data_IF_234164637138
#
_entry.id   IF_234164637138
#
_cell.length_a   1.000
_cell.length_b   1.000
_cell.length_c   1.000
_cell.angle_alpha   90.00
_cell.angle_beta   90.00
_cell.angle_gamma   90.00
#
_symmetry.space_group_name_H-M   'P 1'
#
loop_
_entity.id
_entity.type
_entity.pdbx_description
1 polymer ?
#
# COMPACT_ATOMS: atom_id res chain seq x y z
N UNK A 1 13.85 -4.34 17.07
CA UNK A 1 14.66 -3.15 15.82
C UNK A 1 15.57 -1.87 17.14
N UNK A 2 16.51 -2.12 17.27
CA UNK A 2 16.85 -1.10 18.47
C UNK A 2 17.95 -0.12 17.86
N UNK A 3 17.54 0.22 16.33
CA UNK A 3 18.95 0.71 15.53
C UNK A 3 18.28 1.56 14.38
N UNK A 4 18.04 1.23 13.39
CA UNK A 4 17.47 1.97 11.90
C UNK A 4 16.11 2.20 11.67
N UNK A 5 15.65 1.34 12.90
CA UNK A 5 13.94 1.10 12.27
C UNK A 5 13.30 0.43 10.83
N UNK A 6 14.39 -0.02 10.13
CA UNK A 6 14.35 -0.43 8.74
C UNK A 6 15.39 -1.33 8.81
N UNK A 7 15.08 -2.41 7.80
CA UNK A 7 15.63 -3.63 7.56
C UNK A 7 15.14 -4.47 5.93
N UNK A 8 16.33 -5.14 5.48
CA UNK A 8 15.96 -6.09 4.69
C UNK A 8 15.23 -7.21 4.73
N UNK A 9 14.81 -8.00 4.31
CA UNK A 9 14.70 -9.44 4.94
C UNK A 9 14.27 -9.88 2.98
N UNK A 10 15.06 -11.03 2.85
CA UNK A 10 15.51 -11.54 1.87
C UNK A 10 15.01 -13.77 2.48
N UNK A 11 14.36 -14.21 0.92
CA UNK A 11 14.15 -15.56 1.42
C UNK A 11 12.58 -15.61 2.29
N UNK A 12 11.99 -14.54 2.66
CA UNK A 12 10.50 -14.36 3.44
C UNK A 12 9.81 -15.48 3.44
N UNK A 13 9.77 -16.30 1.71
CA UNK A 13 8.99 -17.21 1.66
C UNK A 13 7.73 -16.60 0.98
N UNK A 14 7.54 -15.68 0.50
CA UNK A 14 6.34 -14.83 -0.14
C UNK A 14 6.10 -15.42 -1.60
N UNK A 15 5.03 -15.72 -1.83
CA UNK A 15 4.43 -16.25 -3.34
C UNK A 15 5.02 -15.25 -4.27
N UNK A 16 6.12 -15.14 -5.42
CA UNK A 16 6.90 -14.51 -5.84
C UNK A 16 5.47 -14.19 -7.26
N UNK A 17 4.53 -15.11 -7.53
CA UNK A 17 3.52 -14.68 -8.08
C UNK A 17 2.52 -13.75 -7.98
N UNK A 18 2.21 -14.09 -6.28
CA UNK A 18 0.92 -13.21 -5.79
C UNK A 18 1.88 -11.81 -5.68
N UNK A 19 2.78 -11.72 -5.77
CA UNK A 19 3.53 -10.01 -5.51
C UNK A 19 3.52 -9.27 -7.56
N UNK A 20 3.70 -10.79 -7.96
CA UNK A 20 4.38 -10.18 -9.71
C UNK A 20 3.12 -10.15 -10.60
N UNK A 21 1.62 -10.64 -10.54
CA UNK A 21 0.48 -10.67 -10.27
C UNK A 21 -0.26 -9.03 -10.08
N UNK A 22 0.39 -8.85 -9.04
CA UNK A 22 -0.75 -7.40 -7.55
C UNK A 22 0.23 -6.17 -8.66
N UNK A 23 1.63 -6.05 -8.89
CA UNK A 23 2.03 -5.54 -9.68
C UNK A 23 1.44 -5.18 -10.75
N UNK A 24 1.42 -6.30 -12.06
CA UNK A 24 0.89 -6.38 -12.93
C UNK A 24 -0.31 -5.78 -13.08
N UNK A 25 -0.65 -6.00 -12.29
CA UNK A 25 -2.45 -5.70 -12.30
C UNK A 25 -2.41 -3.84 -11.73
N UNK A 26 -1.97 -3.59 -11.10
CA UNK A 26 -1.14 -2.13 -10.54
C UNK A 26 -1.04 -1.17 -11.66
N UNK A 27 0.07 -2.13 -12.48
CA UNK A 27 0.92 -1.13 -13.55
C UNK A 27 -0.39 -1.13 -14.97
N UNK A 28 -0.81 -1.93 -15.10
CA UNK A 28 -2.37 -1.88 -16.14
C UNK A 28 -3.21 -0.53 -15.45
N UNK A 29 -3.38 -0.70 -14.08
CA UNK A 29 -4.54 0.46 -13.67
C UNK A 29 -4.15 1.82 -13.64
N UNK A 30 -2.82 1.91 -13.39
CA UNK A 30 -2.22 3.14 -13.84
C UNK A 30 -1.73 3.82 -15.02
N UNK A 31 -1.76 2.54 -16.28
CA UNK A 31 -1.60 3.00 -17.91
C UNK A 31 -3.23 3.21 -18.25
N UNK A 32 -4.16 3.16 -17.39
CA UNK A 32 -5.71 3.86 -17.54
C UNK A 32 -5.61 5.70 -17.62
N UNK A 33 -6.51 6.29 -18.65
CA UNK A 33 -6.91 7.37 -19.10
C UNK A 33 -7.30 7.83 -17.58
N UNK A 34 -6.74 9.13 -17.80
CA UNK A 34 -7.08 9.80 -16.45
C UNK A 34 -8.47 10.02 -15.78
N UNK A 35 -9.29 9.53 -16.86
CA UNK A 35 -10.99 9.66 -16.98
C UNK A 35 -11.86 8.32 -15.96
N UNK A 36 -10.70 7.05 -16.80
CA UNK A 36 -11.22 5.84 -16.00
C UNK A 36 -10.19 5.51 -14.43
N UNK A 37 -9.02 6.11 -14.48
CA UNK A 37 -8.77 5.64 -12.75
C UNK A 37 -9.54 6.94 -11.84
N UNK A 38 -10.02 8.11 -12.38
CA UNK A 38 -10.92 9.14 -11.18
C UNK A 38 -12.26 8.63 -11.47
N UNK A 39 -12.78 7.45 -11.66
CA UNK A 39 -14.11 6.74 -11.03
C UNK A 39 -13.97 5.86 -10.13
N UNK A 40 -12.33 5.85 -9.98
CA UNK A 40 -11.96 4.90 -8.48
C UNK A 40 -11.51 6.03 -7.37
N UNK A 41 -11.83 7.40 -7.91
CA UNK A 41 -11.27 8.48 -6.90
C UNK A 41 -11.84 8.29 -5.62
N UNK A 42 -10.75 8.14 -4.61
CA UNK A 42 -10.62 8.26 -3.02
C UNK A 42 -11.33 9.81 -2.28
N UNK A 43 -12.73 9.76 -2.11
CA UNK A 43 -13.13 10.60 -1.66
C UNK A 43 -12.34 10.67 0.00
N UNK A 44 -12.56 11.80 0.52
CA UNK A 44 -11.87 12.21 1.72
C UNK A 44 -12.81 11.59 3.00
N UNK A 45 -13.84 11.52 2.81
CA UNK A 45 -14.51 10.55 3.86
C UNK A 45 -13.81 8.46 4.01
N UNK A 46 -13.42 8.37 3.11
CA UNK A 46 -12.76 7.28 2.14
C UNK A 46 -11.55 6.94 2.39
N UNK A 47 -11.05 5.68 2.88
CA UNK A 47 -9.84 5.43 2.93
C UNK A 47 -9.08 3.81 1.63
N UNK A 48 -9.90 3.90 1.01
CA UNK A 48 -9.67 3.15 -0.62
C UNK A 48 -9.91 3.77 -1.62
N UNK A 49 -9.30 2.91 -2.68
CA UNK A 49 -9.67 3.62 -4.40
C UNK A 49 -8.33 4.53 -4.25
N UNK A 50 -8.76 5.65 -5.28
CA UNK A 50 -6.96 6.00 -6.19
C UNK A 50 -6.95 8.02 -5.94
N UNK A 51 -5.87 8.16 -5.60
CA UNK A 51 -5.43 9.77 -5.46
C UNK A 51 -4.44 9.67 -6.66
N UNK A 52 -5.09 11.21 -7.29
CA UNK A 52 -4.01 11.97 -8.41
C UNK A 52 -2.80 12.05 -7.91
N UNK A 53 -2.19 12.94 -9.08
CA UNK A 53 -0.69 13.87 -9.10
C UNK A 53 -1.01 14.55 -7.97
N UNK A 54 -0.18 15.01 -7.33
CA UNK A 54 -0.41 16.39 -6.40
C UNK A 54 -1.48 16.30 -5.50
N UNK A 55 -2.45 15.41 -5.12
CA UNK A 55 -3.28 15.87 -4.21
C UNK A 55 -2.62 15.56 -2.99
N UNK A 56 -1.93 14.41 -2.40
CA UNK A 56 -1.34 14.56 -1.29
C UNK A 56 -0.63 15.35 -1.07
N UNK A 57 -0.85 16.21 -0.20
CA UNK A 57 -0.14 17.40 0.43
C UNK A 57 0.29 16.95 1.75
N UNK A 58 1.89 17.55 2.10
CA UNK A 58 2.46 17.33 3.71
C UNK A 58 1.92 18.59 4.25
N UNK A 59 1.98 18.88 5.63
CA UNK A 59 1.93 20.41 5.99
C UNK A 59 2.67 21.70 5.71
N UNK A 60 4.08 21.06 5.20
CA UNK A 60 4.67 22.15 4.15
C UNK A 60 4.36 22.22 2.64
N UNK A 61 3.56 23.19 2.37
CA UNK A 61 2.73 23.96 1.21
C UNK A 61 3.64 23.85 0.16
N UNK A 62 4.88 23.81 -0.07
CA UNK A 62 5.95 24.26 -0.84
C UNK A 62 6.58 22.95 -1.60
N UNK A 63 6.29 21.87 -0.88
CA UNK A 63 6.26 20.83 -1.64
C UNK A 63 5.27 19.99 -2.59
N UNK A 64 5.60 19.47 -3.38
CA UNK A 64 4.97 18.55 -4.48
C UNK A 64 5.47 17.28 -4.73
N UNK A 65 4.62 16.60 -4.31
CA UNK A 65 4.78 14.93 -4.37
C UNK A 65 4.15 14.44 -5.90
N UNK A 66 5.18 14.17 -7.14
CA UNK A 66 5.07 13.03 -7.99
C UNK A 66 4.63 12.32 -7.86
N UNK A 67 3.36 11.39 -7.22
CA UNK A 67 2.97 9.93 -7.08
C UNK A 67 1.23 10.34 -7.36
N UNK A 68 0.91 8.95 -8.39
CA UNK A 68 -0.39 8.65 -7.76
C UNK A 68 -0.57 7.40 -6.89
N UNK A 69 -1.42 7.22 -6.21
CA UNK A 69 -2.11 5.94 -5.35
C UNK A 69 -2.72 5.75 -5.57
N UNK A 70 -3.27 4.31 -5.31
CA UNK A 70 -4.42 3.13 -5.53
C UNK A 70 -4.34 2.42 -3.90
N UNK A 71 -5.57 2.83 -2.82
CA UNK A 71 -4.93 2.68 -1.86
C UNK A 71 -6.19 1.49 -1.52
N UNK A 72 -5.80 0.07 -0.90
CA UNK A 72 -6.75 -0.85 -0.43
C UNK A 72 -6.89 -1.29 0.75
N UNK A 73 -7.61 -0.86 1.59
CA UNK A 73 -8.21 -1.89 3.12
C UNK A 73 -9.02 -2.87 2.99
N UNK A 74 -9.52 -3.18 1.69
CA UNK A 74 -11.16 -4.24 2.07
C UNK A 74 -11.22 -4.68 0.80
N UNK A 75 -11.19 -5.98 0.29
CA UNK A 75 -11.83 -6.63 -1.03
C UNK A 75 -12.94 -7.33 -0.50
N UNK A 76 -14.06 -7.31 -1.55
CA UNK A 76 -14.74 -6.07 -2.17
C UNK A 76 -15.98 -6.21 -1.12
N UNK A 77 -15.81 -5.91 0.11
CA UNK A 77 -17.02 -5.37 1.01
C UNK A 77 -17.47 -3.64 0.35
N UNK A 78 -18.41 -3.67 -0.70
CA UNK A 78 -19.32 -2.69 -1.64
C UNK A 78 -18.91 -1.38 -1.77
N UNK A 79 -17.53 -1.52 -1.55
CA UNK A 79 -16.76 -0.26 -2.39
C UNK A 79 -17.07 0.26 -3.60
N UNK A 80 -16.38 -0.71 -4.23
CA UNK A 80 -16.40 -0.33 -5.62
C UNK A 80 -17.43 -1.27 -6.13
N UNK A 81 -18.14 -0.38 -7.64
CA UNK A 81 -19.37 -1.37 -8.29
C UNK A 81 -18.63 -2.23 -8.16
N UNK A 82 -19.33 -3.33 -9.07
CA UNK A 82 -19.13 -4.73 -9.72
C UNK A 82 -18.66 -4.46 -11.34
N UNK A 83 -19.46 -3.49 -11.73
CA UNK A 83 -18.84 -2.84 -12.97
C UNK A 83 -17.73 -2.13 -13.12
N UNK A 84 -16.95 -1.61 -11.82
CA UNK A 84 -16.04 -0.76 -12.11
C UNK A 84 -14.64 -1.90 -12.02
N UNK A 85 -15.19 -3.13 -10.65
CA UNK A 85 -13.73 -4.42 -11.18
C UNK A 85 -13.53 -4.83 -12.13
N UNK A 86 -15.00 -5.05 -12.90
CA UNK A 86 -14.62 -5.35 -14.39
C UNK A 86 -13.79 -4.70 -15.62
N UNK A 87 -13.34 -3.69 -15.37
CA UNK A 87 -12.25 -2.62 -15.92
C UNK A 87 -10.98 -3.45 -15.67
N UNK A 88 -10.63 -3.47 -14.22
CA UNK A 88 -9.41 -4.12 -13.99
C UNK A 88 -9.27 -5.57 -14.49
N UNK A 89 -9.50 -6.57 -14.82
CA UNK A 89 -9.23 -8.09 -14.82
C UNK A 89 -8.30 -8.18 -13.49
N UNK A 90 -8.76 -9.44 -13.25
CA UNK A 90 -8.10 -10.27 -11.79
C UNK A 90 -7.57 -9.29 -10.77
N UNK A 91 -7.93 -7.96 -10.76
CA UNK A 91 -7.62 -7.02 -9.79
C UNK A 91 -8.21 -7.70 -8.33
N UNK A 92 -9.15 -7.56 -8.37
CA UNK A 92 -9.69 -8.39 -7.08
C UNK A 92 -9.20 -9.49 -6.78
N UNK A 93 -8.72 -10.47 -7.33
CA UNK A 93 -8.27 -11.49 -7.25
C UNK A 93 -6.56 -11.68 -6.67
N UNK A 94 -5.71 -10.95 -7.60
CA UNK A 94 -4.40 -10.48 -7.16
C UNK A 94 -4.57 -9.83 -6.21
N UNK A 95 -4.72 -8.69 -6.18
CA UNK A 95 -4.93 -8.08 -4.61
C UNK A 95 -5.12 -9.01 -3.22
N UNK A 96 -5.78 -9.63 -3.77
CA UNK A 96 -6.56 -10.53 -2.44
C UNK A 96 -5.87 -11.43 -2.40
N UNK A 97 -4.78 -12.39 -3.22
CA UNK A 97 -3.69 -13.40 -2.78
C UNK A 97 -2.30 -12.05 -2.77
N UNK A 98 -2.34 -11.00 -3.08
CA UNK A 98 -1.23 -10.46 -2.05
C UNK A 98 -1.61 -10.25 -0.74
N UNK A 99 -2.71 -9.68 -0.05
CA UNK A 99 -3.35 -9.65 0.99
C UNK A 99 -3.04 -10.87 2.13
N UNK A 100 -3.32 -12.05 1.25
CA UNK A 100 -3.29 -12.50 2.76
C UNK A 100 -1.45 -13.11 2.75
N UNK A 101 -0.53 -13.29 1.15
CA UNK A 101 0.43 -13.39 1.48
C UNK A 101 1.54 -12.67 2.30
N UNK A 102 0.78 -11.17 2.22
CA UNK A 102 1.41 -10.12 2.78
C UNK A 102 1.14 -10.03 4.63
N UNK A 103 -0.18 -10.25 5.03
CA UNK A 103 -0.77 -11.14 6.43
C UNK A 103 -0.01 -12.38 7.02
N UNK A 104 -0.03 -13.01 6.13
CA UNK A 104 0.83 -14.39 6.69
C UNK A 104 2.61 -14.43 6.77
N UNK A 105 2.91 -13.32 5.94
CA UNK A 105 4.68 -13.18 6.33
C UNK A 105 4.39 -11.76 7.32
N UNK A 106 3.52 -11.03 7.61
CA UNK A 106 3.84 -9.83 8.61
C UNK A 106 3.31 -11.25 9.74
N UNK A 107 2.41 -11.43 10.10
CA UNK A 107 2.47 -12.43 11.30
C UNK A 107 3.54 -13.15 11.74
N UNK A 108 4.31 -14.20 10.55
CA UNK A 108 5.85 -14.89 10.67
C UNK A 108 6.88 -13.47 11.37
N UNK A 109 6.64 -12.14 11.05
CA UNK A 109 7.38 -11.10 11.48
C UNK A 109 7.35 -11.02 12.57
N UNK A 110 6.22 -10.54 13.06
CA UNK A 110 5.94 -10.47 14.77
C UNK A 110 5.97 -11.45 15.30
N UNK A 111 6.05 -12.80 15.28
CA UNK A 111 6.47 -14.12 16.04
C UNK A 111 7.75 -13.80 16.40
N UNK A 112 9.02 -13.14 15.39
CA UNK A 112 9.58 -13.16 15.61
C UNK A 112 9.96 -11.90 16.48
N UNK A 113 9.54 -10.83 15.97
CA UNK A 113 9.73 -9.61 16.96
C UNK A 113 9.21 -9.88 18.97
N UNK A 114 8.28 -10.89 18.43
CA UNK A 114 7.62 -11.11 20.02
C UNK A 114 8.61 -11.74 21.28
N UNK A 115 9.45 -12.77 20.47
CA UNK A 115 10.64 -13.46 21.00
C UNK A 115 12.11 -12.13 21.22
N UNK A 116 11.65 -11.44 20.08
CA UNK A 116 13.14 -10.70 20.24
C UNK A 116 12.61 -9.44 21.76
N UNK A 117 11.09 -9.28 22.06
CA UNK A 117 10.44 -8.57 23.12
C UNK A 117 10.81 -9.35 24.76
N UNK A 118 10.93 -10.73 24.06
CA UNK A 118 10.63 -11.50 25.33
C UNK A 118 9.32 -11.16 26.05
N UNK A 119 8.26 -11.35 25.09
CA UNK A 119 6.98 -11.28 25.02
C UNK A 119 6.57 -13.27 25.59
N UNK A 120 6.42 -13.35 26.78
CA UNK A 120 6.03 -14.95 27.00
C UNK A 120 5.14 -15.61 26.48
N UNK A 121 4.48 -14.67 26.48
CA UNK A 121 2.57 -15.30 25.25
C UNK A 121 2.67 -14.87 24.28
N UNK A 122 3.64 -15.54 22.36
CA UNK A 122 3.61 -15.22 21.49
C UNK A 122 1.96 -14.68 20.79
N UNK A 123 1.13 -15.87 21.26
CA UNK A 123 -0.16 -15.84 20.99
C UNK A 123 -0.89 -14.56 21.17
N UNK A 124 -0.90 -14.82 22.34
CA UNK A 124 -1.57 -12.78 23.14
C UNK A 124 -1.25 -11.86 21.96
N UNK A 125 0.57 -11.70 21.62
CA UNK A 125 0.73 -10.78 20.83
C UNK A 125 0.41 -10.47 19.70
N UNK A 126 0.00 -12.37 19.13
CA UNK A 126 -0.77 -12.47 17.58
C UNK A 126 -2.24 -12.31 17.34
N UNK A 127 -2.79 -12.61 18.36
CA UNK A 127 -3.81 -12.19 18.66
C UNK A 127 -4.63 -10.64 18.46
N UNK A 128 -3.78 -9.46 19.14
CA UNK A 128 -4.01 -8.36 19.26
C UNK A 128 -3.74 -8.09 17.44
N UNK A 129 -2.72 -8.69 16.71
CA UNK A 129 -3.03 -8.05 15.31
C UNK A 129 -3.61 -9.18 14.31
N UNK A 130 -4.28 -10.13 14.54
CA UNK A 130 -5.16 -11.29 13.96
C UNK A 130 -6.21 -10.60 12.64
N UNK A 131 -6.65 -9.19 13.28
CA UNK A 131 -7.46 -8.54 12.58
C UNK A 131 -7.07 -8.35 11.24
N UNK A 132 -5.37 -7.92 10.57
CA UNK A 132 -5.07 -7.23 9.17
C UNK A 132 -5.61 -7.68 8.68
N UNK A 133 -6.57 -6.99 7.49
CA UNK A 133 -7.44 -6.59 6.19
C UNK A 133 -8.93 -6.87 7.04
N UNK A 134 -9.46 -7.35 8.52
CA UNK A 134 -10.92 -7.34 8.34
C UNK A 134 -11.13 -6.05 9.19
N UNK A 135 -12.67 -5.95 8.78
CA UNK A 135 -13.65 -5.02 9.25
C UNK A 135 -13.16 -3.88 9.92
N UNK A 136 -12.64 -2.61 10.34
CA UNK A 136 -12.70 -1.87 11.02
C UNK A 136 -10.83 -1.65 11.99
N UNK A 137 -10.03 -2.62 11.00
CA UNK A 137 -8.32 -2.69 10.83
C UNK A 137 -8.60 -1.74 9.72
N UNK A 138 -7.18 -0.91 10.28
CA UNK A 138 -6.84 0.10 9.78
C UNK A 138 -5.30 -0.26 8.33
N UNK A 139 -5.17 -1.83 8.36
CA UNK A 139 -4.27 -2.11 7.37
C UNK A 139 -4.43 -1.80 5.34
N UNK A 140 -3.21 -1.20 4.95
CA UNK A 140 -3.70 -1.13 3.72
C UNK A 140 -2.82 -1.51 2.87
N UNK A 141 -3.23 -2.02 0.98
CA UNK A 141 -2.39 -2.05 1.10
C UNK A 141 -2.62 -1.24 -0.43
N UNK A 142 -1.19 -0.11 -0.37
CA UNK A 142 -0.91 0.84 -1.27
C UNK A 142 0.04 0.60 -2.33
N UNK A 143 -0.42 1.05 -3.53
CA UNK A 143 0.01 0.89 -4.87
C UNK A 143 0.39 2.04 -4.92
N UNK A 144 1.72 2.34 -5.38
CA UNK A 144 2.41 3.82 -5.54
C UNK A 144 2.90 3.80 -7.21
N UNK A 145 3.06 4.83 -8.00
CA UNK A 145 3.16 4.94 -9.34
C UNK A 145 3.87 6.48 -9.27
N UNK A 146 5.01 6.82 -9.43
CA UNK A 146 6.06 7.42 -9.90
C UNK A 146 6.47 7.75 -11.62
N UNK A 147 5.83 8.81 -11.59
CA UNK A 147 5.32 8.96 -13.13
C UNK A 147 6.94 9.30 -13.65
N UNK A 148 7.65 9.82 -14.95
CA UNK A 148 9.01 10.03 -15.61
C UNK A 148 8.19 11.41 -15.56
N UNK A 149 10.10 11.73 -15.10
CA UNK A 149 10.37 13.36 -14.87
C UNK A 149 9.85 14.41 -16.02
N UNK A 150 9.51 14.11 -16.74
CA UNK A 150 9.50 14.80 -18.58
C UNK A 150 8.73 15.95 -18.62
N UNK A 151 9.46 17.03 -18.71
CA UNK A 151 8.61 18.17 -18.74
C UNK A 151 8.44 18.69 -17.44
N UNK A 152 8.55 18.40 -16.21
CA UNK A 152 8.39 18.98 -14.74
C UNK A 152 9.82 19.87 -14.52
N UNK A 153 9.94 21.32 -14.63
CA UNK A 153 10.77 22.18 -14.53
C UNK A 153 10.96 22.53 -12.94
N UNK A 154 12.24 22.10 -12.59
CA UNK A 154 12.81 22.11 -10.70
C UNK A 154 13.37 23.64 -10.38
N UNK A 155 12.62 24.59 -11.25
CA UNK A 155 12.85 25.99 -11.23
C UNK A 155 12.21 26.77 -9.95
N UNK A 156 11.25 26.12 -9.37
CA UNK A 156 9.61 27.10 -8.79
C UNK A 156 9.13 26.43 -7.68
N UNK A 157 9.04 25.31 -7.86
CA UNK A 157 8.21 24.04 -6.74
C UNK A 157 9.57 23.45 -6.17
N UNK A 158 9.60 22.80 -4.87
CA UNK A 158 10.14 21.79 -4.51
C UNK A 158 9.00 20.08 -4.60
N UNK A 159 9.64 19.66 -6.04
CA UNK A 159 8.67 18.70 -6.43
C UNK A 159 9.54 17.56 -6.15
N UNK A 160 9.15 16.69 -5.25
CA UNK A 160 9.97 15.57 -4.84
C UNK A 160 9.13 14.08 -5.46
N UNK A 161 9.46 12.77 -4.86
CA UNK A 161 8.91 11.54 -5.34
C UNK A 161 7.73 11.25 -4.32
N UNK A 162 8.54 11.33 -2.86
CA UNK A 162 8.08 10.60 -1.52
C UNK A 162 8.17 11.89 -0.47
N UNK A 163 7.60 13.01 0.23
CA UNK A 163 8.24 14.38 1.32
C UNK A 163 8.32 12.91 2.46
N UNK A 164 9.44 13.46 3.17
CA UNK A 164 9.68 12.64 4.46
C UNK A 164 8.44 12.37 5.17
N UNK A 165 8.22 11.45 5.97
CA UNK A 165 7.59 10.97 6.98
C UNK A 165 7.88 9.89 7.43
N UNK A 166 7.08 9.28 8.50
CA UNK A 166 7.09 8.54 9.40
C UNK A 166 5.78 7.54 9.21
N UNK A 167 6.03 6.21 9.20
CA UNK A 167 4.51 5.62 8.93
C UNK A 167 3.58 5.74 9.46
N UNK A 168 2.54 5.42 10.06
CA UNK A 168 1.18 5.58 11.19
C UNK A 168 1.23 4.42 12.06
N UNK A 169 1.83 3.35 10.94
CA UNK A 169 1.54 1.93 11.02
C UNK A 169 2.17 0.78 12.33
N UNK A 170 2.33 0.30 12.44
CA UNK A 170 3.27 -0.28 13.78
C UNK A 170 4.04 -1.48 12.92
N UNK A 171 4.19 -1.88 11.36
CA UNK A 171 5.11 -2.30 10.11
C UNK A 171 4.47 -2.06 9.07
N UNK A 172 5.32 -1.86 8.14
CA UNK A 172 5.06 -1.19 6.79
C UNK A 172 6.47 -2.71 6.20
N UNK A 173 5.18 -3.69 4.97
CA UNK A 173 6.15 -4.27 3.57
C UNK A 173 6.24 -3.50 2.73
N UNK A 174 7.35 -3.12 2.63
CA UNK A 174 7.56 -2.23 1.22
C UNK A 174 8.33 -2.96 0.18
N UNK A 175 7.61 -3.04 -0.84
CA UNK A 175 8.28 -3.92 -2.21
C UNK A 175 8.36 -2.93 -3.16
N UNK A 176 9.90 -2.98 -3.76
CA UNK A 176 10.01 -2.24 -4.49
C UNK A 176 10.79 -3.39 -5.99
N UNK A 177 9.83 -2.48 -6.94
CA UNK A 177 10.29 -4.13 -8.25
C UNK A 177 10.59 -2.98 -9.50
#
# INVERSE_FOLDING_TARGET
MTGVGCMYLSNHGLDENALSEAFSSAANFFDLPFERKNHYYRLSTKSQGYSELGREKLEEADITEIKESFDVQRLPENYFEKKDLEIIPNFQKDISNLSQATKELALRILVCMAKVLNINDSQEFLDLHSNIFVKENGSTIRFLHYPAKEGISDETERVVRCATHTDYGGMTLLFQV
#
